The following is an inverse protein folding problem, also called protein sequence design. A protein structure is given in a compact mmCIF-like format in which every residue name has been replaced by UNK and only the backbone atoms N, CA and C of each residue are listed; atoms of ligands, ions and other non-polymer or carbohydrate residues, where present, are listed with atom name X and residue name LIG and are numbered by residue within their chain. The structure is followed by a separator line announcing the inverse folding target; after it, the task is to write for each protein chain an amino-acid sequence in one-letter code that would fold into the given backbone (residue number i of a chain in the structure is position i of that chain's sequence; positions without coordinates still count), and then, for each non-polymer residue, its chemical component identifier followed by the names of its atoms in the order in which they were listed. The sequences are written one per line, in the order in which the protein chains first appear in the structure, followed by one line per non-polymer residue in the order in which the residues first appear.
data_IF_562515699319
#
_entry.id   IF_562515699319
#
_cell.length_a   1.000
_cell.length_b   1.000
_cell.length_c   1.000
_cell.angle_alpha   90.00
_cell.angle_beta   90.00
_cell.angle_gamma   90.00
#
_symmetry.space_group_name_H-M   'P 1'
#
loop_
_entity.id
_entity.type
_entity.pdbx_description
1 polymer ?
#
# COMPACT_ATOMS: atom_id res chain seq x y z
N UNK A 1 15.43 -17.04 -3.45
CA UNK A 1 14.37 -15.62 -4.14
C UNK A 1 14.90 -15.41 -5.05
N UNK A 2 15.20 -15.16 -6.48
CA UNK A 2 15.99 -13.53 -7.49
C UNK A 2 16.51 -12.30 -6.52
N UNK A 3 18.19 -12.32 -6.98
CA UNK A 3 18.41 -11.22 -5.94
C UNK A 3 18.00 -9.65 -6.88
N UNK A 4 17.56 -9.65 -7.78
CA UNK A 4 16.53 -8.84 -8.61
C UNK A 4 14.75 -8.46 -7.79
N UNK A 5 14.63 -9.40 -7.34
CA UNK A 5 13.13 -9.49 -6.79
C UNK A 5 13.62 -8.45 -5.41
N UNK A 6 14.27 -9.15 -4.33
CA UNK A 6 14.75 -8.33 -3.49
C UNK A 6 15.11 -6.78 -3.60
N UNK A 7 16.25 -6.65 -4.51
CA UNK A 7 16.72 -5.25 -4.97
C UNK A 7 15.46 -4.24 -5.38
N UNK A 8 14.49 -4.80 -5.86
CA UNK A 8 13.02 -4.05 -6.15
C UNK A 8 12.14 -3.99 -5.20
N UNK A 9 12.08 -4.78 -4.10
CA UNK A 9 11.29 -5.09 -2.97
C UNK A 9 11.90 -3.80 -2.12
N UNK A 10 13.24 -4.06 -1.86
CA UNK A 10 14.03 -3.09 -1.50
C UNK A 10 13.45 -1.56 -1.28
N UNK A 11 13.31 -0.94 -2.88
CA UNK A 11 13.70 0.08 -3.24
C UNK A 11 11.99 0.81 -3.44
N UNK A 12 11.15 -0.34 -3.61
CA UNK A 12 9.47 0.42 -3.23
C UNK A 12 9.83 0.36 -2.15
N UNK A 13 10.37 -0.36 -0.79
CA UNK A 13 10.05 -0.38 0.69
C UNK A 13 10.62 1.39 0.88
N UNK A 14 11.91 1.92 0.17
CA UNK A 14 12.38 2.76 0.85
C UNK A 14 11.60 4.39 0.30
N UNK A 15 10.72 3.70 -1.35
CA UNK A 15 9.98 5.07 -1.64
C UNK A 15 8.93 5.03 -0.33
N UNK A 16 8.33 3.94 -0.15
CA UNK A 16 7.34 3.92 0.89
C UNK A 16 7.47 4.83 2.27
N UNK A 17 8.14 3.91 2.50
CA UNK A 17 8.83 4.65 4.20
C UNK A 17 8.98 5.84 4.05
N UNK A 18 9.49 6.61 2.68
CA UNK A 18 9.94 8.02 2.66
C UNK A 18 8.57 8.76 2.52
N UNK A 19 7.63 8.19 2.08
CA UNK A 19 6.48 8.96 1.79
C UNK A 19 5.72 9.11 3.33
N UNK A 20 5.95 7.41 3.93
CA UNK A 20 5.50 7.81 5.18
C UNK A 20 5.79 8.71 6.20
N UNK A 21 6.64 9.06 6.39
CA UNK A 21 8.20 9.79 7.30
C UNK A 21 7.47 11.45 6.61
N UNK A 22 7.36 11.68 4.94
CA UNK A 22 6.41 12.97 4.65
C UNK A 22 5.22 13.22 5.32
N UNK A 23 4.42 11.79 5.38
CA UNK A 23 3.44 12.46 6.38
C UNK A 23 3.46 12.45 7.41
N UNK A 24 4.37 11.82 8.70
CA UNK A 24 4.47 12.19 9.80
C UNK A 24 5.45 13.63 10.06
N UNK A 25 5.97 14.21 8.98
CA UNK A 25 6.61 15.28 8.85
C UNK A 25 5.36 16.04 9.08
N UNK A 26 4.57 16.10 7.60
CA UNK A 26 3.59 16.98 8.06
C UNK A 26 2.29 17.01 9.32
N UNK A 27 2.38 16.31 9.96
CA UNK A 27 1.71 15.95 11.37
C UNK A 27 2.54 16.99 12.51
N UNK A 28 3.70 16.76 12.47
CA UNK A 28 4.17 17.08 13.31
C UNK A 28 4.89 18.78 13.03
N UNK A 29 5.17 19.36 11.61
CA UNK A 29 5.70 20.21 11.66
C UNK A 29 4.32 20.93 10.03
N UNK A 30 3.91 22.20 10.12
CA UNK A 30 3.22 22.63 9.27
C UNK A 30 4.55 22.40 7.94
N UNK A 31 3.65 22.49 6.81
CA UNK A 31 4.58 22.34 5.51
C UNK A 31 5.16 23.48 4.90
N UNK A 32 4.44 24.59 5.06
CA UNK A 32 5.67 25.75 4.84
C UNK A 32 6.56 26.14 5.92
N UNK A 33 7.22 25.30 6.86
CA UNK A 33 8.61 25.03 7.90
C UNK A 33 9.60 25.28 6.84
N UNK A 34 10.42 25.81 7.28
CA UNK A 34 11.72 26.28 7.20
C UNK A 34 13.32 25.56 7.13
N UNK A 35 12.61 24.55 8.17
CA UNK A 35 13.25 23.37 8.40
C UNK A 35 13.83 22.53 7.10
N UNK A 36 15.32 22.30 7.52
CA UNK A 36 15.98 21.72 6.51
C UNK A 36 15.31 20.46 6.27
N UNK A 37 15.09 19.43 7.00
CA UNK A 37 14.40 18.20 6.66
C UNK A 37 13.33 18.34 5.86
N UNK A 38 12.42 19.36 6.22
CA UNK A 38 10.96 19.74 5.71
C UNK A 38 10.95 19.99 4.20
N UNK A 39 12.04 20.57 3.72
CA UNK A 39 12.49 21.10 2.51
C UNK A 39 12.96 19.70 1.89
N UNK A 40 13.75 19.41 2.39
CA UNK A 40 14.34 17.54 1.74
C UNK A 40 13.09 16.74 1.38
N UNK A 41 12.26 16.63 2.31
CA UNK A 41 11.45 15.87 2.40
C UNK A 41 10.06 15.97 1.04
N UNK A 42 9.91 17.47 1.05
CA UNK A 42 9.06 17.87 0.03
C UNK A 42 9.88 17.60 -1.30
N UNK A 43 11.18 17.76 -1.91
CA UNK A 43 11.61 18.07 -2.54
C UNK A 43 11.94 16.38 -3.40
N UNK A 44 11.53 15.65 -2.27
CA UNK A 44 11.83 14.66 -3.27
C UNK A 44 10.59 13.73 -3.26
N UNK A 45 9.40 14.02 -2.34
CA UNK A 45 8.46 13.31 -2.20
C UNK A 45 7.35 14.36 -3.09
N UNK A 46 7.25 15.40 -3.57
CA UNK A 46 6.64 16.33 -4.48
C UNK A 46 6.99 15.70 -6.22
N UNK A 47 7.42 15.13 -6.48
CA UNK A 47 7.89 14.62 -7.81
C UNK A 47 7.42 13.67 -7.98
N UNK A 48 7.05 12.99 -6.87
CA UNK A 48 6.56 11.69 -6.90
C UNK A 48 4.67 11.75 -6.99
N UNK A 49 4.42 12.52 -5.75
CA UNK A 49 3.34 12.50 -5.50
C UNK A 49 2.60 13.32 -6.71
N UNK A 50 3.26 14.50 -7.62
CA UNK A 50 2.55 14.62 -8.91
C UNK A 50 2.24 13.70 -9.72
N UNK A 51 3.10 12.49 -10.27
CA UNK A 51 2.52 11.82 -10.85
C UNK A 51 1.06 10.84 -10.39
N UNK A 52 1.13 10.85 -8.56
CA UNK A 52 -0.17 10.20 -8.15
C UNK A 52 -1.31 11.54 -8.07
N UNK A 53 -1.44 12.19 -8.64
CA UNK A 53 -1.98 13.94 -8.90
C UNK A 53 -3.53 13.00 -9.54
N UNK A 54 -3.53 12.29 -10.80
CA UNK A 54 -4.89 11.71 -11.25
C UNK A 54 -5.85 10.74 -10.58
N UNK A 55 -4.76 10.18 -9.84
CA UNK A 55 -5.78 9.01 -8.84
C UNK A 55 -5.69 9.46 -7.60
N UNK A 56 -5.41 10.14 -7.36
CA UNK A 56 -5.60 11.21 -5.53
C UNK A 56 -6.69 11.94 -5.79
N UNK A 57 -7.81 11.40 -4.72
CA UNK A 57 -9.21 11.75 -4.94
C UNK A 57 -9.22 13.24 -4.34
N UNK A 58 -9.94 14.34 -4.98
CA UNK A 58 -9.87 15.49 -4.19
C UNK A 58 -10.51 15.71 -2.63
N UNK A 59 -10.95 14.93 -1.78
CA UNK A 59 -11.15 14.78 -0.42
C UNK A 59 -10.23 14.74 0.33
N UNK A 60 -9.31 14.32 -0.31
CA UNK A 60 -8.33 13.97 0.97
C UNK A 60 -7.44 14.99 1.38
N UNK A 61 -7.44 15.21 2.57
CA UNK A 61 -6.95 16.45 3.26
C UNK A 61 -4.98 16.25 2.95
N UNK A 62 -4.67 17.17 2.52
CA UNK A 62 -3.26 17.87 1.84
C UNK A 62 -2.18 17.08 2.32
N UNK A 63 -2.20 17.09 4.16
CA UNK A 63 -0.97 16.52 4.35
C UNK A 63 -0.84 14.55 4.82
N UNK A 64 -2.59 14.33 4.42
CA UNK A 64 -2.46 12.71 4.20
C UNK A 64 -2.14 12.27 2.57
N UNK A 65 -2.08 12.86 1.81
CA UNK A 65 -1.56 12.57 -0.15
C UNK A 65 -0.73 11.71 0.57
N UNK A 66 0.48 12.09 0.93
CA UNK A 66 1.58 10.87 1.24
C UNK A 66 1.70 9.79 1.22
N UNK A 67 0.75 9.51 2.43
CA UNK A 67 0.43 8.38 3.26
C UNK A 67 -0.37 7.99 1.65
N UNK A 68 -1.75 7.99 1.40
CA UNK A 68 -2.13 7.64 0.29
C UNK A 68 -1.58 7.04 -0.83
N UNK A 69 -0.76 7.57 -1.36
CA UNK A 69 0.57 7.33 -2.31
C UNK A 69 1.24 5.86 -1.83
N UNK A 70 1.82 5.99 -0.56
CA UNK A 70 2.47 5.03 0.38
C UNK A 70 1.59 3.54 0.15
N UNK A 71 0.20 3.69 0.20
CA UNK A 71 -0.02 2.73 0.53
C UNK A 71 -0.27 2.13 -0.69
N UNK A 72 -0.41 2.33 -1.74
CA UNK A 72 -0.05 1.71 -3.18
C UNK A 72 1.22 1.38 -3.48
N UNK A 73 1.95 1.47 -2.74
CA UNK A 73 3.25 0.91 -2.88
C UNK A 73 3.20 -0.14 -1.73
N UNK A 74 2.49 -0.19 -0.59
CA UNK A 74 2.41 -1.19 0.11
C UNK A 74 1.55 -2.33 -0.43
N UNK A 75 0.62 -2.02 -1.43
CA UNK A 75 -0.14 -3.00 -2.28
C UNK A 75 0.19 -3.49 -3.11
N UNK A 76 1.11 -2.87 -3.60
CA UNK A 76 2.43 -3.54 -4.78
C UNK A 76 3.38 -4.45 -4.25
N UNK A 77 3.82 -4.12 -3.28
CA UNK A 77 4.74 -4.83 -2.33
C UNK A 77 4.22 -6.12 -2.10
N UNK A 78 3.16 -6.34 -1.49
CA UNK A 78 2.73 -7.39 -0.54
C UNK A 78 1.55 -8.21 -1.14
N UNK A 79 0.89 -7.19 -2.48
CA UNK A 79 -0.23 -8.25 -3.01
C UNK A 79 0.13 -7.96 -4.66
N UNK A 80 0.88 -7.51 -5.26
CA UNK A 80 0.69 -7.03 -6.74
C UNK A 80 2.40 -8.18 -6.91
N UNK A 81 3.05 -8.12 -6.45
CA UNK A 81 4.36 -8.28 -6.57
C UNK A 81 4.28 -10.03 -5.84
N UNK A 82 4.05 -10.50 -5.31
CA UNK A 82 4.14 -11.98 -5.13
C UNK A 82 2.87 -12.90 -5.60
N UNK A 83 1.74 -12.47 -6.55
CA UNK A 83 1.00 -12.48 -7.19
C UNK A 83 1.59 -12.78 -8.52
N UNK A 84 2.23 -11.97 -8.58
CA UNK A 84 2.81 -11.90 -10.41
C UNK A 84 4.00 -12.55 -10.80
N UNK A 85 4.83 -12.66 -9.18
CA UNK A 85 6.26 -13.85 -9.11
C UNK A 85 5.90 -15.09 -8.77
N UNK A 86 4.39 -15.83 -9.00
CA UNK A 86 3.84 -17.04 -8.38
C UNK A 86 4.28 -17.34 -7.02
N UNK A 87 4.53 -16.35 -6.37
CA UNK A 87 4.87 -16.88 -4.83
C UNK A 87 3.59 -17.33 -4.46
N UNK A 88 3.30 -18.53 -3.77
CA UNK A 88 1.99 -18.94 -2.92
C UNK A 88 1.92 -18.10 -1.74
N UNK A 89 0.53 -17.29 -2.33
CA UNK A 89 -0.29 -16.17 -1.64
C UNK A 89 -0.73 -16.75 -0.33
N UNK A 90 -0.45 -18.20 -0.14
CA UNK A 90 -1.67 -19.06 0.96
C UNK A 90 -2.37 -18.81 1.99
N UNK A 91 -1.76 -17.49 2.39
CA UNK A 91 -2.44 -17.22 3.32
C UNK A 91 -3.28 -15.75 3.35
N UNK A 92 -3.47 -14.86 1.89
CA UNK A 92 -3.75 -13.75 2.05
C UNK A 92 -4.92 -13.41 0.76
N UNK A 93 -5.61 -14.82 0.15
CA UNK A 93 -6.70 -15.01 -0.44
C UNK A 93 -7.69 -16.19 0.35
N UNK A 94 -7.67 -16.77 1.21
CA UNK A 94 -8.34 -17.34 2.22
C UNK A 94 -8.83 -16.32 2.97
N UNK A 95 -9.87 -15.48 2.52
CA UNK A 95 -10.74 -14.97 3.83
C UNK A 95 -11.34 -15.67 4.26
N UNK A 96 -11.01 -15.65 5.69
CA UNK A 96 -11.41 -16.47 6.64
C UNK A 96 -13.32 -16.63 6.02
N UNK A 97 -13.82 -15.49 6.13
CA UNK A 97 -15.09 -15.31 5.88
C UNK A 97 -15.80 -15.78 4.39
N UNK A 98 -14.54 -16.35 3.49
CA UNK A 98 -15.45 -16.81 2.02
C UNK A 98 -15.25 -18.27 2.63
N UNK A 99 -13.84 -18.43 3.22
CA UNK A 99 -13.82 -20.04 3.99
C UNK A 99 -15.04 -20.55 4.49
N UNK A 100 -16.03 -20.05 5.62
CA UNK A 100 -16.64 -20.14 6.17
C UNK A 100 -18.01 -19.62 5.17
N UNK A 101 -18.45 -18.80 4.61
CA UNK A 101 -19.43 -18.71 3.65
C UNK A 101 -19.36 -20.09 2.67
N UNK A 102 -18.43 -20.60 2.34
CA UNK A 102 -18.51 -21.85 1.53
C UNK A 102 -18.83 -22.66 2.00
N UNK A 103 -18.12 -22.94 3.26
CA UNK A 103 -18.72 -24.26 4.54
C UNK A 103 -20.13 -24.05 4.65
N UNK A 104 -20.59 -22.85 4.55
CA UNK A 104 -21.90 -23.13 5.25
C UNK A 104 -23.18 -23.04 3.95
N UNK A 105 -22.84 -22.98 2.36
CA UNK A 105 -23.72 -23.09 1.76
C UNK A 105 -23.29 -24.54 1.42
N UNK A 106 -22.08 -25.05 1.52
CA UNK A 106 -21.89 -26.57 1.14
C UNK A 106 -23.11 -27.28 2.40
N UNK A 107 -22.98 -27.07 3.59
CA UNK A 107 -23.96 -27.23 4.92
C UNK A 107 -25.13 -27.24 3.93
N UNK A 108 -25.65 -26.11 3.95
CA UNK A 108 -27.30 -25.85 3.22
C UNK A 108 -27.55 -26.86 2.19
N UNK A 109 -26.63 -26.52 0.90
CA UNK A 109 -26.52 -27.54 -0.20
C UNK A 109 -26.64 -29.27 0.10
N UNK A 110 -26.04 -29.81 1.01
CA UNK A 110 -26.32 -31.07 1.49
C UNK A 110 -27.20 -31.53 2.03
N UNK A 111 -27.64 -30.68 2.90
CA UNK A 111 -29.19 -30.62 3.82
C UNK A 111 -30.21 -30.88 2.88
N UNK A 112 -30.17 -29.91 1.45
CA UNK A 112 -31.48 -29.96 0.31
C UNK A 112 -31.20 -31.21 -0.38
N UNK A 113 -30.09 -31.77 -0.11
CA UNK A 113 -29.78 -33.12 -1.36
C UNK A 113 -29.46 -33.95 -0.86
N UNK A 114 -30.39 -34.51 0.79
CA UNK A 114 -30.86 -35.39 1.18
C UNK A 114 -32.21 -35.57 1.01
#
# INVERSE_FOLDING_TARGET
MSIWILTLDYLLGIIMWTLIGRSAMNIFQREDSNFFFMKAFVKFTNPLLRLFDPITPSFLLRPMIPLYVAWFFYLFRFYLMPYLLGYSVMGMLSFPLESDISKELYSIYRQWTQ
#
